data_IF_324472943101
#
_entry.id   IF_324472943101
#
_cell.length_a   1.000
_cell.length_b   1.000
_cell.length_c   1.000
_cell.angle_alpha   90.00
_cell.angle_beta   90.00
_cell.angle_gamma   90.00
#
_symmetry.space_group_name_H-M   'P 1'
#
loop_
_entity.id
_entity.type
_entity.pdbx_description
1 polymer ?
#
# COMPACT_ATOMS: atom_id res chain seq x y z
N UNK A 1 -56.98 -15.21 78.68
CA UNK A 1 -57.14 -13.75 79.20
C UNK A 1 -56.07 -12.94 78.64
N UNK A 2 -56.12 -12.02 78.02
CA UNK A 2 -56.95 -11.14 77.79
C UNK A 2 -56.65 -10.83 76.07
N UNK A 3 -57.63 -10.02 75.05
CA UNK A 3 -58.51 -9.07 74.59
C UNK A 3 -57.23 -8.37 74.27
N UNK A 4 -57.29 -7.76 73.00
CA UNK A 4 -58.57 -6.92 71.93
C UNK A 4 -58.16 -6.84 70.89
N UNK A 5 -58.61 -7.00 69.31
CA UNK A 5 -58.59 -6.11 68.42
C UNK A 5 -59.23 -5.03 68.27
N UNK A 6 -59.15 -4.00 67.33
CA UNK A 6 -59.53 -4.12 65.67
C UNK A 6 -58.78 -3.37 64.50
N UNK A 7 -59.19 -3.82 63.45
CA UNK A 7 -58.89 -3.68 62.13
C UNK A 7 -58.82 -1.87 61.36
N UNK A 8 -59.38 -1.96 60.11
CA UNK A 8 -57.72 -1.56 59.06
C UNK A 8 -58.04 -0.31 57.95
N UNK A 9 -56.91 0.12 57.64
CA UNK A 9 -56.75 0.94 56.09
C UNK A 9 -55.18 0.91 55.57
N UNK A 10 -54.93 0.58 54.66
CA UNK A 10 -55.66 1.08 53.04
C UNK A 10 -54.33 0.44 52.58
N UNK A 11 -55.03 -0.14 50.80
CA UNK A 11 -54.31 0.03 49.76
C UNK A 11 -53.07 0.33 49.67
N UNK A 12 -52.11 -0.06 48.72
CA UNK A 12 -51.62 -0.03 47.78
C UNK A 12 -50.27 -0.66 47.31
N UNK A 13 -50.08 -1.80 46.15
CA UNK A 13 -48.78 -1.55 45.75
C UNK A 13 -48.67 -3.19 45.02
N UNK A 14 -48.93 -3.05 43.62
CA UNK A 14 -49.74 -3.68 42.46
C UNK A 14 -48.39 -5.24 42.53
N UNK A 15 -48.86 -6.31 42.25
CA UNK A 15 -48.33 -7.20 41.86
C UNK A 15 -47.48 -7.05 40.18
N UNK A 16 -46.11 -7.64 40.16
CA UNK A 16 -46.00 -8.59 38.65
C UNK A 16 -44.20 -8.78 38.99
N UNK A 17 -44.24 -10.36 38.76
CA UNK A 17 -42.86 -11.09 38.26
C UNK A 17 -42.28 -10.91 36.90
N UNK A 18 -40.93 -11.45 36.67
CA UNK A 18 -40.63 -11.41 35.56
C UNK A 18 -39.66 -10.40 34.60
N UNK A 19 -38.42 -10.47 33.82
CA UNK A 19 -38.27 -11.31 33.54
C UNK A 19 -36.16 -10.97 33.37
N UNK A 20 -35.32 -11.74 33.06
CA UNK A 20 -33.78 -11.48 32.70
C UNK A 20 -34.14 -10.69 31.80
N UNK A 21 -33.37 -9.48 31.50
CA UNK A 21 -33.43 -8.86 30.12
C UNK A 21 -32.39 -9.26 29.20
N UNK A 22 -32.08 -10.11 28.04
CA UNK A 22 -31.56 -10.57 27.28
C UNK A 22 -31.17 -8.75 26.59
N UNK A 23 -29.91 -8.94 26.67
CA UNK A 23 -29.06 -7.50 25.72
C UNK A 23 -29.08 -7.05 24.42
N UNK A 24 -29.58 -8.10 23.72
CA UNK A 24 -30.14 -7.99 22.18
C UNK A 24 -31.07 -7.48 21.51
N UNK A 25 -31.11 -6.32 21.81
CA UNK A 25 -32.44 -5.49 20.97
C UNK A 25 -32.18 -5.24 19.73
N UNK A 26 -32.68 -5.72 18.63
CA UNK A 26 -32.52 -6.02 17.01
C UNK A 26 -33.03 -5.13 16.78
N UNK A 27 -32.96 -3.76 16.80
CA UNK A 27 -34.14 -2.85 16.16
C UNK A 27 -33.37 -2.46 14.58
N UNK A 28 -34.37 -3.26 14.29
CA UNK A 28 -34.28 -2.61 12.51
C UNK A 28 -35.25 -1.62 12.69
N UNK A 29 -33.83 -0.80 11.77
CA UNK A 29 -34.88 0.36 10.48
C UNK A 29 -34.44 2.06 11.29
N UNK A 30 -33.31 2.03 11.21
CA UNK A 30 -33.25 3.61 11.47
C UNK A 30 -31.80 3.59 10.26
N UNK A 31 -32.34 4.10 8.78
CA UNK A 31 -30.81 4.67 8.12
C UNK A 31 -30.41 5.72 9.00
N UNK A 32 -28.87 5.40 8.88
CA UNK A 32 -28.01 6.24 9.67
C UNK A 32 -27.87 6.68 8.26
N UNK A 33 -28.00 7.91 7.77
CA UNK A 33 -27.05 8.52 6.65
C UNK A 33 -25.65 8.79 7.39
N UNK A 34 -24.81 7.70 7.29
CA UNK A 34 -23.37 8.38 8.08
C UNK A 34 -22.69 8.56 6.38
N UNK A 35 -23.03 10.44 6.30
CA UNK A 35 -21.81 10.47 5.51
C UNK A 35 -20.68 10.62 5.94
N UNK A 36 -20.26 8.99 6.10
CA UNK A 36 -18.90 8.94 6.53
C UNK A 36 -17.94 9.16 5.58
N UNK A 37 -17.19 9.95 5.50
CA UNK A 37 -16.37 11.27 5.00
C UNK A 37 -14.92 9.99 4.69
N UNK A 38 -15.13 9.59 3.85
CA UNK A 38 -13.89 8.97 3.34
C UNK A 38 -12.72 9.84 3.08
N UNK A 39 -11.83 9.61 3.46
CA UNK A 39 -10.61 10.71 3.58
C UNK A 39 -10.43 10.51 2.22
N UNK A 40 -10.15 11.68 1.59
CA UNK A 40 -10.52 12.27 -0.01
C UNK A 40 -9.30 11.54 -0.35
N UNK A 41 -8.58 11.00 -1.23
CA UNK A 41 -7.21 10.69 -1.63
C UNK A 41 -6.49 12.16 -1.63
N UNK A 42 -5.48 12.45 -1.02
CA UNK A 42 -4.20 13.76 -1.32
C UNK A 42 -3.89 12.81 -2.13
N UNK A 43 -3.33 14.27 -2.97
CA UNK A 43 -2.58 14.13 -4.14
C UNK A 43 -1.29 15.49 -3.95
N UNK A 44 -0.31 15.33 -4.46
CA UNK A 44 0.51 16.65 -4.03
C UNK A 44 0.79 16.89 -6.26
N UNK A 45 0.79 18.31 -6.12
CA UNK A 45 0.39 19.01 -7.35
C UNK A 45 2.32 18.84 -7.96
N UNK A 46 2.56 17.86 -8.49
CA UNK A 46 3.76 18.01 -8.89
C UNK A 46 3.49 17.25 -10.79
N UNK A 47 4.42 17.72 -11.57
CA UNK A 47 4.74 17.62 -12.27
C UNK A 47 5.24 16.28 -12.85
N UNK A 48 4.48 15.59 -13.95
CA UNK A 48 5.22 14.10 -14.37
C UNK A 48 6.42 13.94 -14.39
N UNK A 49 7.34 13.37 -13.45
CA UNK A 49 9.43 12.73 -13.96
C UNK A 49 9.47 11.86 -15.01
N UNK A 50 7.88 11.91 -16.06
CA UNK A 50 8.42 10.72 -17.07
C UNK A 50 7.46 10.88 -18.18
N UNK A 51 7.60 10.96 -19.22
CA UNK A 51 6.59 10.56 -20.19
C UNK A 51 5.69 9.60 -20.33
N UNK A 52 4.58 10.43 -20.83
CA UNK A 52 3.01 9.46 -20.40
C UNK A 52 3.41 8.43 -21.52
N UNK A 53 3.89 8.67 -22.11
CA UNK A 53 4.51 7.19 -23.55
C UNK A 53 4.71 6.01 -23.10
N UNK A 54 5.45 6.28 -21.92
CA UNK A 54 5.90 5.32 -20.65
C UNK A 54 4.44 4.14 -20.60
N UNK A 55 3.54 4.72 -20.47
CA UNK A 55 2.23 3.89 -19.85
C UNK A 55 1.09 3.47 -20.99
N UNK A 56 1.98 3.98 -22.30
CA UNK A 56 0.71 3.58 -22.75
C UNK A 56 0.34 2.33 -23.10
N UNK A 57 1.22 1.53 -22.95
CA UNK A 57 1.04 -0.03 -23.39
C UNK A 57 0.18 -0.27 -22.07
N UNK A 58 -0.28 -0.28 -21.20
CA UNK A 58 -0.84 -0.13 -19.90
C UNK A 58 -2.05 -0.03 -19.52
N UNK A 59 -2.67 -0.31 -18.40
CA UNK A 59 -4.01 0.77 -18.54
C UNK A 59 -4.27 1.90 -18.04
N UNK A 60 -3.16 2.71 -17.29
CA UNK A 60 -2.75 4.21 -17.67
C UNK A 60 -3.41 4.72 -18.91
N UNK A 61 -2.95 4.40 -19.86
CA UNK A 61 -2.92 4.69 -21.44
C UNK A 61 -4.23 5.87 -21.40
N UNK A 62 -3.45 7.00 -21.50
CA UNK A 62 -4.59 8.46 -21.88
C UNK A 62 -5.04 8.73 -20.90
N UNK A 63 -5.26 8.48 -19.32
CA UNK A 63 -5.01 8.43 -18.08
C UNK A 63 -4.52 9.87 -17.52
N UNK A 64 -5.02 10.58 -17.17
CA UNK A 64 -4.20 11.98 -15.64
C UNK A 64 -3.48 11.21 -14.89
N UNK A 65 -2.61 11.23 -14.51
CA UNK A 65 -1.67 10.80 -13.18
C UNK A 65 -1.13 11.62 -12.22
N UNK A 66 -1.50 11.78 -11.17
CA UNK A 66 -1.19 12.54 -10.36
C UNK A 66 -0.06 11.74 -9.43
N UNK A 67 0.64 12.70 -8.42
CA UNK A 67 1.19 12.11 -7.38
C UNK A 67 0.70 12.11 -6.07
N UNK A 68 0.38 10.90 -5.91
CA UNK A 68 -0.30 10.25 -4.49
C UNK A 68 0.65 10.38 -3.57
N UNK A 69 1.77 9.49 -3.66
CA UNK A 69 2.76 9.80 -2.37
C UNK A 69 4.07 10.26 -2.47
N UNK A 70 4.61 10.50 -1.66
CA UNK A 70 6.05 11.38 -1.34
C UNK A 70 6.79 11.21 -0.56
N UNK A 71 7.77 10.69 -0.11
CA UNK A 71 8.51 10.28 0.88
C UNK A 71 8.88 11.37 1.57
N UNK A 72 9.75 12.62 0.64
CA UNK A 72 9.96 13.59 1.62
C UNK A 72 9.00 14.51 2.37
N UNK A 73 7.53 14.19 1.70
CA UNK A 73 6.37 15.47 2.31
C UNK A 73 5.53 14.33 3.83
N UNK A 74 5.04 12.94 2.67
CA UNK A 74 4.85 11.83 3.58
C UNK A 74 4.89 11.06 4.56
N UNK A 75 6.83 11.07 4.36
CA UNK A 75 7.58 10.39 5.09
C UNK A 75 8.06 8.87 4.81
N UNK A 76 9.26 8.16 4.87
CA UNK A 76 10.00 7.21 4.23
C UNK A 76 9.29 5.79 5.20
N UNK A 77 8.58 6.03 6.07
CA UNK A 77 8.23 4.83 6.38
C UNK A 77 7.19 3.63 5.40
N UNK A 78 7.54 2.64 5.47
CA UNK A 78 6.75 1.62 4.83
C UNK A 78 4.52 1.98 4.85
N UNK A 79 4.22 2.21 6.10
CA UNK A 79 3.11 2.38 6.72
C UNK A 79 2.78 3.90 6.14
N UNK A 80 3.66 5.06 6.11
CA UNK A 80 3.56 6.36 5.23
C UNK A 80 3.30 6.17 3.62
N UNK A 81 3.74 5.14 3.23
CA UNK A 81 3.81 4.70 1.84
C UNK A 81 2.16 4.03 1.42
N UNK A 82 1.95 2.86 2.32
CA UNK A 82 0.74 2.25 2.18
C UNK A 82 -0.35 2.81 2.82
N UNK A 83 -0.43 4.14 3.81
CA UNK A 83 -1.66 5.24 3.68
C UNK A 83 -1.88 5.49 2.70
N UNK A 84 -1.01 6.40 1.79
CA UNK A 84 -1.31 7.22 0.80
C UNK A 84 -0.80 6.01 -0.55
N UNK A 85 -0.75 5.14 -0.76
CA UNK A 85 -1.11 4.35 -1.65
C UNK A 85 -1.93 3.17 -2.42
N UNK A 86 -2.07 2.32 -1.09
CA UNK A 86 -3.17 1.46 -1.06
C UNK A 86 -4.57 2.33 -1.45
N UNK A 87 -5.12 1.25 -2.33
CA UNK A 87 -6.60 1.66 -3.09
C UNK A 87 -6.90 1.92 -4.08
N UNK A 88 -6.08 2.56 -4.81
CA UNK A 88 -5.81 3.71 -5.81
C UNK A 88 -5.27 2.67 -7.50
N UNK A 89 -5.43 2.03 -7.40
CA UNK A 89 -4.97 1.02 -8.46
C UNK A 89 -3.56 0.56 -8.82
N UNK A 90 -3.52 0.57 -10.25
CA UNK A 90 -2.40 0.40 -10.94
C UNK A 90 -1.32 1.88 -10.78
N UNK A 91 -0.13 1.68 -10.69
CA UNK A 91 0.43 3.14 -10.22
C UNK A 91 2.06 2.65 -10.86
N UNK A 92 2.95 4.10 -10.71
CA UNK A 92 3.93 4.16 -11.27
C UNK A 92 4.54 4.43 -9.90
N UNK A 93 6.01 3.78 -9.88
CA UNK A 93 6.65 4.28 -8.79
C UNK A 93 8.32 4.94 -9.44
N UNK A 94 8.39 6.03 -8.73
CA UNK A 94 9.84 6.71 -9.16
C UNK A 94 10.33 6.95 -8.08
N UNK A 95 12.00 6.25 -8.60
CA UNK A 95 13.06 6.81 -7.07
C UNK A 95 14.00 7.60 -7.81
N UNK A 96 14.41 8.02 -6.46
CA UNK A 96 15.39 8.76 -7.11
C UNK A 96 16.92 8.68 -6.00
N UNK A 97 17.95 8.10 -5.86
CA UNK A 97 19.54 7.89 -5.34
C UNK A 97 20.11 8.97 -4.94
N UNK A 98 20.53 8.82 -3.77
CA UNK A 98 21.69 10.06 -3.71
C UNK A 98 22.86 10.23 -4.52
N UNK A 99 23.11 9.57 -5.60
CA UNK A 99 24.10 8.97 -6.86
C UNK A 99 23.55 10.12 -8.15
N UNK A 100 21.88 10.85 -7.75
CA UNK A 100 21.02 11.83 -8.67
C UNK A 100 21.07 10.74 -9.88
N UNK A 101 20.72 9.45 -9.88
CA UNK A 101 20.29 8.20 -10.80
C UNK A 101 19.02 8.65 -9.78
N UNK A 102 18.10 8.13 -11.25
CA UNK A 102 16.55 8.04 -11.55
C UNK A 102 16.27 6.71 -11.79
N UNK A 103 15.25 5.98 -10.97
CA UNK A 103 14.59 4.54 -11.74
C UNK A 103 13.32 4.52 -11.46
N UNK A 104 12.51 3.61 -12.00
CA UNK A 104 11.61 3.40 -11.35
C UNK A 104 10.77 2.33 -11.68
N UNK A 105 9.55 1.23 -11.39
CA UNK A 105 8.71 0.78 -11.86
C UNK A 105 7.51 1.00 -11.73
N UNK A 106 6.61 -0.08 -12.78
CA UNK A 106 4.90 0.38 -13.17
C UNK A 106 4.44 -1.24 -12.22
N UNK A 107 3.52 -1.23 -11.54
CA UNK A 107 2.71 -1.61 -10.32
C UNK A 107 1.41 -1.45 -10.95
N UNK A 108 1.17 -2.84 -12.22
CA UNK A 108 -0.38 -3.21 -12.58
C UNK A 108 -1.84 -3.15 -11.58
N UNK A 109 -1.17 -3.66 -10.97
CA UNK A 109 -2.67 -4.25 -9.66
C UNK A 109 -2.60 -3.23 -8.45
N UNK A 110 -1.82 -2.72 -8.11
CA UNK A 110 -1.93 -1.48 -7.01
C UNK A 110 -1.56 -2.16 -5.99
N UNK A 111 -1.88 -1.76 -4.83
CA UNK A 111 -1.12 -2.04 -3.22
C UNK A 111 -2.80 -1.99 -2.69
N UNK A 112 -2.60 -2.79 -1.86
CA UNK A 112 -3.45 -2.91 -0.92
C UNK A 112 -2.85 -3.93 0.70
N UNK A 113 -1.68 -4.07 1.37
CA UNK A 113 -1.61 -4.24 2.24
C UNK A 113 -1.88 -5.74 2.88
N UNK A 114 -1.81 -6.72 1.43
CA UNK A 114 -2.16 -7.70 1.53
C UNK A 114 -1.83 -8.78 2.41
N UNK A 115 -0.07 -9.11 2.67
CA UNK A 115 0.79 -9.40 3.03
C UNK A 115 1.15 -10.87 1.92
N UNK A 116 0.50 -10.64 0.90
CA UNK A 116 0.30 -11.63 -0.27
C UNK A 116 1.09 -11.30 -1.60
N UNK A 117 1.21 -11.68 -2.55
CA UNK A 117 1.79 -11.42 -3.79
C UNK A 117 1.21 -12.08 -4.95
N UNK A 118 1.31 -11.03 -5.97
CA UNK A 118 0.41 -11.33 -7.23
C UNK A 118 1.24 -11.81 -8.91
N UNK A 119 0.63 -12.24 -9.28
CA UNK A 119 1.14 -12.81 -10.52
C UNK A 119 0.51 -11.88 -11.57
N UNK A 120 1.99 -11.26 -12.49
CA UNK A 120 2.10 -10.32 -13.76
C UNK A 120 2.66 -10.68 -14.29
N UNK A 121 2.45 -10.02 -15.61
CA UNK A 121 3.34 -9.90 -16.43
C UNK A 121 3.43 -8.96 -17.18
N UNK A 122 2.77 -8.02 -17.05
CA UNK A 122 2.34 -6.54 -17.36
C UNK A 122 3.20 -5.59 -16.07
N UNK A 123 3.48 -6.32 -15.36
CA UNK A 123 4.73 -5.17 -14.30
C UNK A 123 6.09 -5.43 -14.55
N UNK A 124 6.84 -4.30 -14.82
CA UNK A 124 8.18 -3.72 -15.86
C UNK A 124 8.64 -2.77 -15.20
N UNK A 125 9.96 -2.98 -14.55
CA UNK A 125 11.30 -2.07 -14.26
C UNK A 125 11.31 -1.11 -15.26
N UNK A 126 12.53 0.40 -14.52
CA UNK A 126 12.89 1.06 -15.62
C UNK A 126 13.70 2.11 -15.11
N UNK A 127 14.55 2.40 -16.10
CA UNK A 127 15.55 3.23 -15.43
C UNK A 127 16.23 4.28 -16.80
N UNK A 128 17.11 5.71 -15.97
CA UNK A 128 17.06 6.55 -17.23
C UNK A 128 18.47 6.23 -16.98
N UNK A 129 19.28 6.17 -18.27
CA UNK A 129 20.78 5.83 -18.65
C UNK A 129 21.37 7.34 -17.83
N UNK A 130 22.36 7.11 -17.39
CA UNK A 130 23.04 8.64 -17.28
C UNK A 130 23.85 9.31 -18.61
N UNK A 131 23.55 9.05 -19.79
CA UNK A 131 23.97 9.56 -21.08
C UNK A 131 22.39 10.32 -21.14
N UNK A 132 22.67 12.27 -21.41
CA UNK A 132 22.19 13.18 -21.15
C UNK A 132 21.58 12.97 -22.44
N UNK A 133 21.75 12.06 -23.41
CA UNK A 133 21.11 12.00 -24.95
C UNK A 133 20.15 10.99 -24.93
N UNK A 134 19.89 10.17 -23.86
CA UNK A 134 18.32 9.29 -23.99
C UNK A 134 17.89 9.88 -22.99
N UNK A 135 16.41 10.89 -23.13
CA UNK A 135 15.45 11.22 -22.03
C UNK A 135 14.50 10.25 -22.37
N UNK A 136 14.51 9.19 -22.73
CA UNK A 136 13.41 7.41 -22.82
C UNK A 136 14.01 6.84 -21.91
N UNK A 137 13.07 6.51 -20.86
CA UNK A 137 13.53 5.46 -20.30
C UNK A 137 13.54 3.86 -20.32
N UNK A 138 14.73 3.36 -20.53
CA UNK A 138 14.99 1.99 -20.87
C UNK A 138 14.15 0.80 -19.73
N UNK A 139 13.27 -0.04 -20.74
CA UNK A 139 12.24 -0.51 -19.67
C UNK A 139 12.78 -2.53 -19.85
N UNK A 140 12.93 -3.04 -18.50
CA UNK A 140 12.57 -4.21 -18.35
C UNK A 140 11.85 -5.08 -18.15
N UNK A 141 11.29 -5.87 -18.57
CA UNK A 141 9.95 -6.65 -18.33
C UNK A 141 10.58 -7.31 -17.34
N UNK A 142 9.50 -8.48 -16.99
CA UNK A 142 9.56 -9.14 -16.29
C UNK A 142 9.79 -10.58 -17.37
N UNK A 143 10.40 -11.13 -17.21
CA UNK A 143 11.42 -12.46 -18.64
C UNK A 143 11.35 -13.75 -17.44
N UNK A 144 10.94 -13.75 -15.90
CA UNK A 144 11.20 -14.92 -15.34
C UNK A 144 10.74 -15.16 -14.19
N UNK A 145 11.42 -16.17 -13.12
CA UNK A 145 11.03 -16.27 -12.01
C UNK A 145 9.75 -17.03 -12.13
N UNK A 146 9.25 -17.13 -10.63
CA UNK A 146 7.89 -17.38 -10.05
C UNK A 146 6.64 -16.50 -10.89
N UNK A 147 5.52 -17.33 -10.90
CA UNK A 147 4.05 -16.14 -11.30
C UNK A 147 4.22 -14.86 -10.87
N UNK A 148 5.03 -14.43 -9.23
CA UNK A 148 5.04 -13.90 -8.42
C UNK A 148 6.01 -12.31 -8.75
N UNK A 149 4.72 -11.97 -9.50
CA UNK A 149 5.85 -10.51 -10.18
C UNK A 149 5.99 -9.28 -9.16
N UNK A 150 5.12 -9.51 -7.88
CA UNK A 150 4.76 -8.22 -7.44
C UNK A 150 4.24 -8.89 -5.57
N UNK A 151 5.03 -8.20 -4.61
CA UNK A 151 4.47 -8.55 -3.25
C UNK A 151 4.50 -7.38 -2.34
N UNK A 152 3.26 -7.29 -1.92
CA UNK A 152 2.10 -6.53 -0.94
C UNK A 152 2.23 -6.46 -0.03
N UNK A 153 3.55 -6.55 0.55
CA UNK A 153 3.61 -6.05 2.15
C UNK A 153 2.62 -5.24 3.01
N UNK A 154 2.33 -5.08 3.91
CA UNK A 154 1.44 -4.15 4.47
C UNK A 154 2.87 -3.61 5.48
N UNK A 155 3.84 -4.28 5.67
CA UNK A 155 5.39 -3.41 6.43
C UNK A 155 6.17 -3.12 5.16
N UNK A 156 6.04 -3.72 4.29
CA UNK A 156 7.31 -3.29 3.31
C UNK A 156 6.76 -2.21 2.31
N UNK A 157 8.37 -1.28 1.54
CA UNK A 157 7.66 -0.54 0.60
C UNK A 157 7.31 -1.27 -0.68
N UNK A 158 7.15 -0.61 -1.62
CA UNK A 158 7.18 -1.37 -3.45
C UNK A 158 8.41 -2.89 -3.18
N UNK A 159 7.99 -4.29 -3.57
CA UNK A 159 8.39 -5.04 -3.98
C UNK A 159 8.09 -5.63 -5.44
N UNK A 160 8.91 -5.68 -6.06
CA UNK A 160 8.92 -6.25 -7.65
C UNK A 160 10.01 -7.93 -7.85
N UNK A 161 9.33 -8.74 -7.61
CA UNK A 161 9.74 -10.21 -7.74
C UNK A 161 10.71 -10.28 -6.53
N UNK A 162 11.26 -11.66 -6.34
CA UNK A 162 11.47 -12.05 -4.96
C UNK A 162 12.73 -11.07 -5.09
N UNK A 163 13.47 -10.57 -5.75
CA UNK A 163 14.97 -9.74 -5.56
C UNK A 163 14.89 -9.18 -7.00
N UNK A 164 14.19 -8.11 -7.82
CA UNK A 164 14.27 -7.52 -9.21
C UNK A 164 14.18 -6.28 -8.37
N UNK A 165 13.85 -5.39 -7.57
CA UNK A 165 13.54 -4.28 -6.59
C UNK A 165 12.83 -4.28 -5.46
N UNK A 166 13.18 -3.98 -4.63
CA UNK A 166 13.10 -4.02 -3.23
C UNK A 166 13.32 -2.91 -2.66
N UNK A 167 12.11 -2.04 -2.47
CA UNK A 167 11.97 -0.38 -1.46
C UNK A 167 11.66 -0.76 -0.24
N UNK A 168 12.19 -0.27 0.59
CA UNK A 168 11.93 -0.57 1.99
C UNK A 168 11.79 -1.63 2.14
N UNK A 169 11.85 -2.81 2.49
CA UNK A 169 11.82 -4.06 2.34
C UNK A 169 11.71 -4.31 4.14
N UNK A 170 10.43 -5.18 4.71
CA UNK A 170 10.44 -5.19 5.58
C UNK A 170 11.41 -5.92 6.43
N UNK A 171 11.73 -5.07 7.93
CA UNK A 171 12.81 -6.17 9.12
C UNK A 171 12.92 -7.16 9.48
N UNK A 172 12.17 -7.91 9.43
CA UNK A 172 10.86 -9.42 9.95
C UNK A 172 10.92 -10.01 9.00
N UNK A 173 11.19 -11.06 8.22
CA UNK A 173 10.22 -12.29 7.72
C UNK A 173 8.97 -12.06 8.11
N UNK A 174 7.74 -11.57 7.28
CA UNK A 174 6.40 -11.72 7.20
C UNK A 174 5.76 -12.35 6.93
N UNK A 175 6.59 -14.20 6.58
CA UNK A 175 6.12 -15.19 6.43
C UNK A 175 6.36 -16.01 7.35
N UNK A 176 5.45 -16.31 8.17
CA UNK A 176 5.39 -17.63 8.87
C UNK A 176 5.78 -17.80 10.29
N UNK A 177 6.12 -16.26 10.98
CA UNK A 177 6.46 -16.89 12.18
C UNK A 177 5.82 -15.60 12.92
N UNK A 178 5.62 -16.32 14.48
CA UNK A 178 4.86 -15.75 15.27
C UNK A 178 5.84 -14.69 16.00
N UNK A 179 5.73 -13.57 15.26
CA UNK A 179 6.63 -12.45 16.23
C UNK A 179 5.45 -11.91 17.40
N UNK A 180 6.13 -11.55 18.40
CA UNK A 180 5.27 -11.33 19.90
C UNK A 180 4.84 -10.09 19.31
N UNK A 181 4.50 -9.41 20.72
CA UNK A 181 3.29 -8.19 21.30
C UNK A 181 4.30 -7.06 20.35
N UNK A 182 5.53 -7.15 20.74
CA UNK A 182 6.70 -5.69 20.27
C UNK A 182 6.97 -5.83 18.56
N UNK A 183 6.50 -6.84 17.99
CA UNK A 183 6.64 -6.73 16.51
C UNK A 183 6.23 -5.52 15.71
N UNK A 184 6.01 -4.25 16.18
CA UNK A 184 6.16 -3.22 15.47
C UNK A 184 7.35 -2.74 14.51
N UNK A 185 8.70 -3.40 15.03
CA UNK A 185 9.81 -3.33 14.62
C UNK A 185 10.48 -3.50 13.48
N UNK A 186 9.40 -4.48 12.56
CA UNK A 186 9.47 -4.70 11.40
C UNK A 186 9.25 -3.66 10.00
N UNK A 187 8.88 -2.64 10.46
CA UNK A 187 8.67 -1.65 9.48
C UNK A 187 9.50 -1.28 8.53
N UNK A 188 9.52 -1.37 6.73
CA UNK A 188 10.82 -0.86 6.04
C UNK A 188 11.19 0.28 6.02
N UNK A 189 12.56 0.94 5.67
CA UNK A 189 12.52 2.04 5.58
C UNK A 189 13.22 2.45 3.98
N UNK A 190 12.25 3.17 3.48
CA UNK A 190 11.87 3.32 1.97
C UNK A 190 13.49 4.51 1.59
N UNK A 191 14.06 4.76 2.73
CA UNK A 191 15.48 5.32 2.00
C UNK A 191 16.15 4.33 1.91
N UNK A 192 16.00 2.85 1.92
CA UNK A 192 16.82 1.76 1.12
C UNK A 192 16.13 1.08 0.15
N UNK A 193 16.88 0.14 -0.80
CA UNK A 193 16.37 -0.14 -2.03
C UNK A 193 17.71 -1.20 -2.21
N UNK A 194 17.22 -2.16 -2.40
CA UNK A 194 18.00 -3.50 -3.44
C UNK A 194 17.30 -3.74 -4.40
N UNK A 195 18.39 -4.20 -5.66
CA UNK A 195 17.90 -4.76 -6.53
C UNK A 195 18.73 -6.26 -7.29
N UNK A 196 18.34 -6.78 -7.82
CA UNK A 196 19.33 -8.04 -8.38
C UNK A 196 18.46 -8.53 -9.82
N UNK A 197 18.55 -8.09 -10.69
CA UNK A 197 18.05 -8.51 -12.27
C UNK A 197 18.66 -9.90 -12.80
N UNK A 198 17.37 -10.11 -13.81
CA UNK A 198 17.69 -11.55 -14.39
C UNK A 198 17.01 -13.05 -14.23
N UNK A 199 16.87 -12.90 -12.96
CA UNK A 199 15.92 -14.21 -12.38
C UNK A 199 14.30 -13.62 -12.98
N UNK A 200 14.17 -12.61 -11.90
CA UNK A 200 12.13 -11.91 -12.41
C UNK A 200 12.62 -11.05 -13.43
N UNK A 201 12.73 -9.89 -13.34
CA UNK A 201 13.21 -9.01 -13.92
C UNK A 201 14.41 -8.71 -15.20
N UNK A 202 14.54 -8.16 -16.51
CA UNK A 202 15.02 -8.77 -17.80
C UNK A 202 16.31 -7.43 -17.11
N UNK A 203 17.52 -8.33 -17.45
CA UNK A 203 18.84 -7.38 -17.34
C UNK A 203 19.40 -6.45 -17.96
N UNK A 204 20.14 -5.07 -17.14
CA UNK A 204 20.19 -3.97 -18.15
C UNK A 204 20.69 -4.19 -19.19
N UNK A 205 20.87 -3.26 -20.30
CA UNK A 205 21.77 -3.78 -21.52
C UNK A 205 22.90 -3.77 -21.35
N UNK A 206 23.65 -3.24 -20.69
CA UNK A 206 25.16 -3.27 -20.15
C UNK A 206 25.49 -4.35 -19.40
N UNK A 207 24.29 -5.52 -19.47
CA UNK A 207 24.90 -6.57 -18.74
C UNK A 207 25.00 -6.58 -16.89
N UNK A 208 24.68 -5.35 -16.64
CA UNK A 208 24.69 -5.22 -14.83
C UNK A 208 23.83 -6.03 -14.41
N UNK A 209 23.33 -6.59 -13.32
CA UNK A 209 22.52 -7.40 -12.77
C UNK A 209 21.70 -7.05 -11.29
N UNK A 210 21.60 -4.97 -11.32
CA UNK A 210 20.98 -4.49 -10.67
C UNK A 210 20.50 -3.30 -11.05
N UNK A 211 19.12 -2.41 -10.98
CA UNK A 211 18.88 -1.33 -11.53
C UNK A 211 19.82 -0.18 -11.36
N UNK A 212 20.52 -0.39 -10.30
CA UNK A 212 21.34 0.94 -9.69
C UNK A 212 22.78 0.49 -10.70
N UNK A 213 22.97 -0.16 -11.11
CA UNK A 213 24.25 -0.59 -11.99
C UNK A 213 25.45 -1.02 -11.36
N UNK A 214 26.29 -0.96 -10.78
CA UNK A 214 27.57 -1.71 -10.52
C UNK A 214 26.74 -2.12 -8.94
N UNK A 215 25.69 -1.25 -8.10
CA UNK A 215 25.74 -1.51 -6.85
C UNK A 215 24.86 -2.74 -6.61
N UNK A 216 24.49 -3.34 -5.87
CA UNK A 216 22.91 -4.26 -5.66
C UNK A 216 22.07 -3.59 -4.80
N UNK A 217 21.97 -2.47 -4.23
CA UNK A 217 21.86 -1.68 -3.10
C UNK A 217 21.83 -0.16 -3.11
N UNK A 218 21.20 0.24 -2.66
CA UNK A 218 20.83 1.89 -3.27
C UNK A 218 20.41 2.85 -1.52
N UNK A 219 20.45 3.97 -1.86
CA UNK A 219 20.27 5.01 -0.32
C UNK A 219 19.08 5.60 -1.16
N UNK A 220 18.20 5.76 -1.49
CA UNK A 220 16.92 6.42 -1.58
C UNK A 220 16.71 8.33 -1.07
N UNK A 221 17.19 9.15 -1.58
CA UNK A 221 16.61 10.31 -1.26
C UNK A 221 14.79 10.76 -1.27
N UNK A 222 14.37 9.97 -2.70
CA UNK A 222 12.92 10.48 -2.53
C UNK A 222 12.19 9.02 -3.18
N UNK A 223 10.97 8.91 -3.34
CA UNK A 223 10.36 8.05 -3.81
C UNK A 223 8.81 8.75 -3.74
N UNK A 224 8.61 8.58 -4.99
CA UNK A 224 7.19 9.06 -5.28
C UNK A 224 5.97 8.02 -6.18
N UNK A 225 5.00 8.15 -5.84
CA UNK A 225 4.32 7.34 -6.67
C UNK A 225 3.43 8.10 -7.01
N UNK A 226 2.95 7.56 -8.45
CA UNK A 226 1.61 8.01 -9.34
C UNK A 226 0.89 6.82 -9.38
N UNK A 227 -0.34 7.70 -9.32
CA UNK A 227 -1.83 6.85 -9.90
C UNK A 227 -2.57 7.52 -10.71
N UNK A 228 -4.18 7.22 -11.29
CA UNK A 228 -4.98 7.71 -11.70
C UNK A 228 -5.81 8.08 -10.98
N UNK A 229 -6.44 9.44 -10.73
CA UNK A 229 -7.49 9.73 -9.43
C UNK A 229 -8.91 8.85 -9.96
N UNK A 230 -9.05 8.54 -11.56
CA UNK A 230 -10.15 7.83 -12.15
C UNK A 230 -10.45 6.79 -11.99
N UNK A 231 -9.34 5.91 -11.66
CA UNK A 231 -8.74 4.53 -11.52
C UNK A 231 -9.53 4.31 -9.92
N UNK A 232 -8.62 5.45 -9.39
CA UNK A 232 -8.46 4.81 -7.51
C UNK A 232 -10.20 5.54 -7.32
N UNK A 233 -11.42 6.14 -7.72
CA UNK A 233 -12.16 6.54 -7.29
C UNK A 233 -13.07 5.53 -7.66
N UNK A 234 -13.17 4.26 -8.42
CA UNK A 234 -13.39 3.14 -8.57
C UNK A 234 -13.13 2.33 -7.20
N UNK A 235 -12.56 2.34 -6.56
CA UNK A 235 -12.20 1.59 -5.20
C UNK A 235 -13.11 2.34 -4.09
#
# INVERSE_FOLDING_TARGET
>A
MAYTSPNPAAFQGWKSSKSPRCLFGWNFGRRRNTNDGKPQPKYHELDLPFSLSLVDKTFLRGKELKCCYRASIDGFSATNFHKCSDFKGPCVIIGYTDKSFKFGAFNPEGYRSTDDYYDSFDAFLFYWPDNEKIDDPIVLPKVGGSGAALFDYARGGPQFGADGLLIGPPLSPVMGVFTGPDASSGIGDLRQAKSRLGLSYAKREDGKESIFGDESKATLEEVQVFCSPQIASLY
#
